data_IF_013579403086
#
_entry.id   IF_013579403086
#
_cell.length_a   1.000
_cell.length_b   1.000
_cell.length_c   1.000
_cell.angle_alpha   90.00
_cell.angle_beta   90.00
_cell.angle_gamma   90.00
#
_symmetry.space_group_name_H-M   'P 1'
#
loop_
_entity.id
_entity.type
_entity.pdbx_description
1 polymer ?
#
# COMPACT_ATOMS: atom_id res chain seq x y z
N UNK A 1 -5.30 15.58 -23.64
CA UNK A 1 -5.94 14.83 -24.47
C UNK A 1 -6.50 14.53 -25.48
N UNK A 2 -6.38 13.70 -26.55
CA UNK A 2 -7.43 14.13 -28.29
C UNK A 2 -8.15 13.17 -28.58
N UNK A 3 -8.77 13.04 -29.57
CA UNK A 3 -9.30 11.89 -29.92
C UNK A 3 -10.66 11.76 -29.51
N UNK A 4 -10.87 10.48 -29.42
CA UNK A 4 -12.03 9.77 -28.51
C UNK A 4 -11.57 9.97 -26.91
N UNK A 5 -10.32 9.92 -26.67
CA UNK A 5 -10.45 9.87 -24.54
C UNK A 5 -10.27 11.28 -24.55
N UNK A 6 -10.59 13.00 -26.04
CA UNK A 6 -11.01 14.01 -24.91
C UNK A 6 -12.44 13.88 -25.41
N UNK A 7 -13.22 13.09 -26.29
CA UNK A 7 -14.88 12.91 -25.94
C UNK A 7 -14.81 12.53 -24.40
N UNK A 8 -14.43 10.92 -24.46
CA UNK A 8 -14.77 10.57 -22.95
C UNK A 8 -14.08 11.17 -21.64
N UNK A 9 -13.25 11.85 -22.09
CA UNK A 9 -12.45 12.59 -20.58
C UNK A 9 -13.14 13.92 -20.26
N UNK A 10 -13.57 14.74 -21.51
CA UNK A 10 -14.56 15.62 -21.18
C UNK A 10 -15.64 15.64 -20.03
N UNK A 11 -16.39 15.01 -20.64
CA UNK A 11 -17.65 13.68 -20.24
C UNK A 11 -17.67 13.84 -18.14
N UNK A 12 -16.33 12.89 -18.12
CA UNK A 12 -15.93 12.01 -16.45
C UNK A 12 -15.38 13.36 -15.74
N UNK A 13 -14.81 14.09 -16.54
CA UNK A 13 -14.21 15.49 -15.78
C UNK A 13 -14.78 16.32 -15.62
N UNK A 14 -15.49 16.80 -16.51
CA UNK A 14 -16.72 17.87 -16.54
C UNK A 14 -15.68 19.71 -17.18
N UNK A 15 -15.52 19.15 -18.01
CA UNK A 15 -14.39 19.89 -18.38
C UNK A 15 -14.35 20.17 -20.20
N UNK A 16 -14.33 21.51 -20.54
CA UNK A 16 -14.69 22.17 -21.61
C UNK A 16 -14.34 20.77 -23.06
N UNK A 17 -14.87 20.38 -24.05
CA UNK A 17 -14.34 19.53 -25.25
C UNK A 17 -13.86 20.78 -26.43
N UNK A 18 -13.40 21.08 -26.86
CA UNK A 18 -12.23 21.92 -27.43
C UNK A 18 -12.12 21.11 -29.22
N UNK A 19 -11.22 22.00 -29.73
CA UNK A 19 -10.59 21.76 -30.62
C UNK A 19 -9.06 21.94 -31.05
N UNK A 20 -8.08 21.65 -31.67
CA UNK A 20 -7.23 22.01 -31.84
C UNK A 20 -6.39 21.57 -33.97
N UNK A 21 -7.28 22.43 -34.63
CA UNK A 21 -7.45 22.50 -36.02
C UNK A 21 -8.69 21.29 -35.81
N UNK A 22 -8.79 20.40 -36.79
CA UNK A 22 -10.30 19.85 -36.79
C UNK A 22 -9.90 18.63 -35.85
N UNK A 23 -8.87 18.19 -34.78
CA UNK A 23 -9.04 17.12 -33.81
C UNK A 23 -9.85 17.59 -32.53
N UNK A 24 -10.43 16.80 -32.01
CA UNK A 24 -10.87 16.97 -30.85
C UNK A 24 -10.09 16.87 -29.44
N UNK A 25 -9.93 18.04 -28.60
CA UNK A 25 -8.97 18.27 -27.52
C UNK A 25 -9.83 18.29 -26.19
N UNK A 26 -9.30 18.06 -25.16
CA UNK A 26 -9.36 18.59 -23.99
C UNK A 26 -8.28 18.18 -22.98
N UNK A 27 -8.16 18.83 -22.09
CA UNK A 27 -6.97 19.27 -20.92
C UNK A 27 -7.13 20.06 -19.73
N UNK A 28 -6.41 19.64 -18.93
CA UNK A 28 -6.04 20.16 -17.47
C UNK A 28 -5.23 20.61 -17.11
N UNK A 29 -5.00 21.32 -16.22
CA UNK A 29 -3.69 22.01 -15.66
C UNK A 29 -2.72 21.17 -14.74
N UNK A 30 -1.85 20.87 -15.29
CA UNK A 30 -0.36 20.13 -14.36
C UNK A 30 -0.81 20.14 -13.14
N UNK A 31 -0.61 21.27 -12.36
CA UNK A 31 -1.02 21.28 -10.90
C UNK A 31 -2.15 20.81 -10.59
N UNK A 32 -3.30 20.67 -10.58
CA UNK A 32 -4.48 20.09 -10.35
C UNK A 32 -4.90 18.82 -11.01
N UNK A 33 -3.87 18.10 -12.06
CA UNK A 33 -3.92 16.04 -12.59
C UNK A 33 -4.43 15.51 -11.26
N UNK A 34 -3.88 15.84 -9.77
CA UNK A 34 -4.59 14.79 -9.15
C UNK A 34 -5.73 14.59 -8.87
N UNK A 35 -7.17 15.72 -8.53
CA UNK A 35 -8.15 15.98 -8.58
C UNK A 35 -8.65 15.22 -9.27
N UNK A 36 -8.60 15.32 -10.91
CA UNK A 36 -8.73 15.07 -12.01
C UNK A 36 -8.81 13.30 -12.32
N UNK A 37 -7.13 13.30 -11.68
CA UNK A 37 -6.62 11.78 -11.43
C UNK A 37 -7.77 11.13 -11.16
N UNK A 38 -8.43 11.32 -9.72
CA UNK A 38 -9.11 10.65 -9.37
C UNK A 38 -10.43 10.52 -9.81
N UNK A 39 -10.91 10.97 -10.55
CA UNK A 39 -12.66 11.25 -11.15
C UNK A 39 -12.41 10.17 -12.25
N UNK A 40 -11.30 10.36 -13.25
CA UNK A 40 -11.21 9.02 -14.50
C UNK A 40 -11.23 7.57 -13.73
N UNK A 41 -10.71 7.52 -12.47
CA UNK A 41 -9.76 6.22 -11.81
C UNK A 41 -11.07 5.56 -11.23
N UNK A 42 -11.95 6.89 -10.27
CA UNK A 42 -13.36 6.10 -9.93
C UNK A 42 -14.39 6.26 -11.09
N UNK A 43 -13.89 6.75 -12.06
CA UNK A 43 -14.87 5.79 -13.51
C UNK A 43 -14.26 4.60 -13.84
N UNK A 44 -13.68 4.28 -13.82
CA UNK A 44 -12.36 2.86 -13.67
C UNK A 44 -11.82 2.94 -15.08
N UNK A 45 -11.29 4.34 -15.40
CA UNK A 45 -10.60 4.53 -16.53
C UNK A 45 -9.21 4.38 -15.90
N UNK A 46 -8.13 3.73 -16.28
CA UNK A 46 -7.00 3.48 -16.54
C UNK A 46 -6.33 5.32 -17.36
N UNK A 47 -5.21 5.42 -16.65
CA UNK A 47 -4.63 6.46 -17.35
C UNK A 47 -2.98 6.78 -17.40
N UNK A 48 -2.58 6.62 -18.57
CA UNK A 48 -1.03 6.59 -18.89
C UNK A 48 -0.59 8.20 -18.58
N UNK A 49 0.39 8.53 -17.98
CA UNK A 49 1.15 9.99 -18.17
C UNK A 49 1.95 10.04 -18.93
N UNK A 50 2.14 11.09 -19.85
CA UNK A 50 3.26 10.63 -20.80
C UNK A 50 4.48 12.19 -20.71
N UNK A 51 5.61 11.93 -19.98
CA UNK A 51 6.32 13.16 -19.88
C UNK A 51 7.28 13.61 -20.69
N UNK A 52 7.63 14.45 -21.21
CA UNK A 52 8.69 15.12 -21.24
C UNK A 52 10.20 14.46 -20.76
N UNK A 53 10.91 13.95 -21.61
CA UNK A 53 12.30 13.21 -20.78
C UNK A 53 13.62 13.96 -21.22
N UNK A 54 13.18 15.03 -22.20
CA UNK A 54 14.53 15.62 -22.39
C UNK A 54 13.84 17.71 -22.31
N UNK A 55 14.94 18.78 -22.00
CA UNK A 55 14.85 20.00 -21.95
C UNK A 55 14.36 20.39 -23.65
N UNK A 56 13.34 21.30 -23.21
CA UNK A 56 12.37 21.53 -24.64
C UNK A 56 13.65 22.84 -25.34
N UNK A 57 13.52 22.58 -26.56
CA UNK A 57 14.53 23.00 -27.12
C UNK A 57 13.53 23.95 -28.09
N UNK A 58 13.58 25.25 -28.47
CA UNK A 58 12.70 26.34 -29.08
C UNK A 58 12.43 25.64 -30.74
N UNK A 59 11.72 25.43 -31.36
CA UNK A 59 11.15 24.72 -32.40
C UNK A 59 11.58 23.49 -32.59
N UNK A 60 11.90 22.25 -31.73
CA UNK A 60 11.98 20.84 -31.44
C UNK A 60 11.89 20.15 -31.26
N UNK A 61 10.86 19.39 -31.44
CA UNK A 61 9.41 17.79 -31.23
C UNK A 61 10.82 17.83 -29.92
N UNK A 62 10.31 17.42 -28.36
CA UNK A 62 11.05 16.88 -27.37
C UNK A 62 10.43 15.30 -27.53
N UNK A 63 11.31 14.51 -26.72
CA UNK A 63 11.04 13.21 -27.07
C UNK A 63 9.77 13.24 -25.65
N UNK A 64 9.19 11.91 -25.91
CA UNK A 64 8.08 12.02 -25.24
C UNK A 64 8.12 10.51 -24.64
N UNK A 65 7.70 9.89 -23.47
CA UNK A 65 7.70 8.43 -22.96
C UNK A 65 6.71 8.50 -22.00
N UNK A 66 5.85 7.24 -21.85
CA UNK A 66 5.09 6.90 -20.69
C UNK A 66 5.81 6.77 -19.47
N UNK A 67 5.87 7.34 -18.75
CA UNK A 67 6.28 7.21 -16.87
C UNK A 67 5.27 6.72 -16.27
N UNK A 68 4.34 6.17 -16.26
CA UNK A 68 3.17 5.13 -15.76
C UNK A 68 2.29 5.39 -16.51
N UNK A 69 1.59 4.49 -15.78
CA UNK A 69 0.07 4.15 -16.09
C UNK A 69 -0.66 3.65 -14.74
N UNK A 70 -1.54 4.47 -14.42
CA UNK A 70 -2.40 4.70 -13.04
C UNK A 70 -3.56 3.84 -13.59
N UNK A 71 -3.75 2.70 -12.42
CA UNK A 71 -4.99 2.17 -12.61
C UNK A 71 -6.02 2.40 -10.99
N UNK A 72 -7.42 1.78 -11.25
CA UNK A 72 -7.70 1.92 -10.02
C UNK A 72 -7.68 1.00 -8.71
N UNK A 73 -6.67 -0.29 -9.26
CA UNK A 73 -6.30 -1.04 -8.25
C UNK A 73 -4.28 -1.19 -8.11
N UNK A 74 -4.22 0.13 -8.72
CA UNK A 74 -2.61 -0.01 -8.79
C UNK A 74 -2.42 1.53 -9.10
N UNK A 75 -1.78 2.34 -7.92
CA UNK A 75 -1.75 4.08 -7.70
C UNK A 75 -0.70 3.91 -6.39
N UNK A 76 -0.50 5.29 -6.70
CA UNK A 76 0.01 5.71 -4.74
C UNK A 76 -0.43 6.73 -4.51
N UNK A 77 -1.39 7.71 -5.04
CA UNK A 77 -2.10 9.00 -4.94
C UNK A 77 -2.79 8.68 -3.32
N UNK A 78 -1.89 9.30 -2.23
CA UNK A 78 -2.72 9.09 -1.22
C UNK A 78 -3.79 9.77 -0.71
N UNK A 79 -4.57 11.19 -1.83
CA UNK A 79 -5.64 11.70 -1.41
C UNK A 79 -6.40 11.00 -2.09
N UNK A 80 -6.34 9.52 -2.81
CA UNK A 80 -7.27 8.66 -3.43
C UNK A 80 -7.57 7.21 -1.99
N UNK A 81 -6.19 6.94 -1.93
CA UNK A 81 -6.19 6.20 -0.78
C UNK A 81 -6.68 6.00 0.70
N UNK A 82 -8.12 5.71 0.82
CA UNK A 82 -8.41 5.51 2.21
C UNK A 82 -7.26 4.70 2.96
N UNK A 83 -6.85 5.26 4.15
CA UNK A 83 -5.94 4.85 4.86
C UNK A 83 -5.80 3.68 5.85
N UNK A 84 -7.04 3.36 5.88
CA UNK A 84 -7.26 2.02 6.91
C UNK A 84 -8.04 0.88 6.18
N UNK A 85 -7.62 1.08 4.27
CA UNK A 85 -8.40 0.35 3.58
C UNK A 85 -7.04 -0.22 2.76
N UNK A 86 -7.04 -1.70 2.49
CA UNK A 86 -5.61 -2.05 1.45
C UNK A 86 -6.77 -1.71 -0.23
N UNK A 87 -5.73 -0.98 -1.13
CA UNK A 87 -6.42 -1.07 -2.67
C UNK A 87 -5.95 -2.37 -3.45
N UNK A 88 -6.64 -3.25 -3.41
CA UNK A 88 -6.60 -4.59 -4.32
C UNK A 88 -6.37 -4.27 -5.31
N UNK A 89 -5.16 -5.01 -6.18
CA UNK A 89 -5.90 -5.90 -7.82
C UNK A 89 -6.07 -6.83 -7.74
N UNK A 90 -6.95 -7.48 -7.89
CA UNK A 90 -6.84 -9.19 -7.94
C UNK A 90 -6.67 -9.48 -9.81
N UNK A 91 -6.26 -10.72 -9.62
CA UNK A 91 -6.65 -11.38 -10.57
C UNK A 91 -6.94 -13.02 -10.56
N UNK A 92 -8.17 -12.81 -11.35
CA UNK A 92 -8.58 -14.42 -11.23
C UNK A 92 -8.22 -15.28 -12.57
N UNK A 93 -7.68 -16.36 -12.17
CA UNK A 93 -7.49 -17.50 -13.35
C UNK A 93 -8.15 -19.05 -13.03
N UNK A 94 -8.65 -19.69 -13.94
CA UNK A 94 -9.48 -20.97 -13.55
C UNK A 94 -8.18 -22.20 -14.36
N UNK A 95 -8.08 -23.09 -13.40
CA UNK A 95 -7.57 -24.37 -14.00
C UNK A 95 -7.98 -25.99 -13.90
N UNK A 96 -9.05 -25.94 -14.44
CA UNK A 96 -10.07 -27.43 -14.53
C UNK A 96 -11.41 -27.06 -13.55
N UNK A 97 -11.16 -27.67 -12.52
CA UNK A 97 -12.33 -27.68 -11.93
C UNK A 97 -11.64 -26.35 -10.47
N UNK A 98 -10.64 -25.60 -11.00
CA UNK A 98 -10.20 -25.11 -9.73
C UNK A 98 -10.13 -23.31 -10.11
N UNK A 99 -10.38 -22.48 -9.30
CA UNK A 99 -10.14 -20.83 -9.58
C UNK A 99 -9.28 -20.15 -8.54
N UNK A 100 -8.02 -19.79 -9.22
CA UNK A 100 -7.00 -18.88 -8.80
C UNK A 100 -7.39 -17.37 -8.54
N UNK A 101 -7.56 -17.23 -6.79
CA UNK A 101 -7.71 -15.41 -6.86
C UNK A 101 -6.36 -15.50 -6.15
N UNK A 102 -5.20 -14.33 -6.92
CA UNK A 102 -4.53 -13.52 -6.50
C UNK A 102 -4.53 -11.84 -6.41
N UNK A 103 -4.60 -11.64 -4.53
CA UNK A 103 -4.63 -9.86 -4.88
C UNK A 103 -3.08 -9.54 -4.48
N UNK A 104 -2.95 -8.22 -4.83
CA UNK A 104 -1.93 -7.41 -5.13
C UNK A 104 -2.33 -6.33 -4.47
N UNK A 105 -1.67 -5.69 -3.53
CA UNK A 105 -2.05 -4.41 -3.11
C UNK A 105 -0.46 -3.54 -3.32
N UNK A 106 -0.36 -2.84 -4.53
CA UNK A 106 0.67 -2.20 -4.76
C UNK A 106 1.36 -1.10 -3.59
N UNK A 107 0.07 -0.64 -2.77
CA UNK A 107 0.70 0.31 -1.72
C UNK A 107 1.36 -0.22 -0.52
N UNK A 108 1.08 -1.29 -0.22
CA UNK A 108 1.67 -2.15 0.68
C UNK A 108 2.39 -3.16 0.85
N UNK A 109 2.86 -3.82 -0.33
CA UNK A 109 3.50 -4.79 -0.64
C UNK A 109 2.93 -6.23 -0.69
N UNK A 110 1.43 -6.21 -0.26
CA UNK A 110 0.98 -7.57 0.36
C UNK A 110 0.69 -8.34 -1.48
N UNK A 111 0.81 -9.85 -1.04
CA UNK A 111 1.15 -10.52 -2.57
C UNK A 111 0.41 -11.83 -1.36
N UNK A 112 -1.19 -12.11 -2.15
CA UNK A 112 -1.46 -13.20 -1.23
C UNK A 112 -2.30 -13.99 -2.79
N UNK A 113 -2.11 -14.89 -2.35
CA UNK A 113 -2.96 -15.77 -3.20
C UNK A 113 -3.52 -16.99 -2.89
N UNK A 114 -4.59 -17.66 -3.46
CA UNK A 114 -5.54 -18.74 -3.14
C UNK A 114 -6.03 -19.45 -3.57
N UNK A 115 -6.16 -20.60 -3.65
CA UNK A 115 -7.20 -21.66 -4.72
C UNK A 115 -8.37 -22.41 -4.36
N UNK A 116 -9.45 -22.15 -4.78
CA UNK A 116 -11.05 -21.90 -4.86
C UNK A 116 -11.34 -23.17 -5.70
N UNK A 117 -13.03 -23.84 -4.86
CA UNK A 117 -13.48 -25.14 -5.33
C UNK A 117 -14.64 -24.55 -5.87
N UNK A 118 -15.19 -23.56 -6.00
CA UNK A 118 -16.66 -23.01 -6.12
C UNK A 118 -16.47 -21.63 -7.05
N UNK A 119 -17.54 -21.18 -7.64
CA UNK A 119 -17.72 -19.90 -8.56
C UNK A 119 -17.96 -18.91 -7.07
N UNK A 120 -18.64 -19.47 -6.29
CA UNK A 120 -19.52 -18.82 -5.12
C UNK A 120 -18.69 -18.69 -4.15
N UNK A 121 -17.03 -19.33 -3.74
CA UNK A 121 -16.09 -19.06 -2.88
C UNK A 121 -15.69 -17.98 -3.57
N UNK A 122 -15.01 -17.70 -4.84
CA UNK A 122 -14.59 -16.49 -5.64
C UNK A 122 -15.54 -15.30 -5.58
N UNK A 123 -17.05 -15.28 -5.39
CA UNK A 123 -17.76 -14.22 -5.37
C UNK A 123 -17.21 -13.59 -3.64
N UNK A 124 -17.54 -14.63 -2.94
CA UNK A 124 -17.25 -14.50 -0.82
C UNK A 124 -15.51 -14.27 -1.08
N UNK A 125 -14.82 -14.08 -1.90
CA UNK A 125 -13.67 -13.64 -1.85
C UNK A 125 -13.69 -12.14 -2.41
N UNK A 126 -14.36 -12.21 -3.09
CA UNK A 126 -14.16 -11.05 -4.16
C UNK A 126 -14.74 -9.76 -3.53
N UNK A 127 -16.09 -10.21 -2.86
CA UNK A 127 -16.63 -9.26 -1.60
C UNK A 127 -15.73 -9.05 -0.36
N UNK A 128 -15.13 -9.98 -0.10
CA UNK A 128 -14.29 -9.70 1.33
C UNK A 128 -13.20 -8.20 0.76
N UNK A 129 -12.43 -9.20 -0.04
CA UNK A 129 -11.21 -8.30 -0.61
C UNK A 129 -11.81 -6.87 -1.16
N UNK A 130 -13.15 -6.24 -1.83
CA UNK A 130 -13.37 -5.73 -2.23
C UNK A 130 -12.25 -4.95 -2.76
N UNK A 131 -11.98 -5.35 -4.11
CA UNK A 131 -10.99 -5.14 -5.19
C UNK A 131 -11.30 -3.55 -5.92
N UNK A 132 -10.11 -2.32 -5.94
CA UNK A 132 -10.34 -1.41 -7.04
C UNK A 132 -10.25 -2.04 -8.04
N UNK A 133 -9.74 -3.00 -8.59
CA UNK A 133 -9.67 -3.80 -10.24
C UNK A 133 -9.50 -5.13 -10.15
N UNK A 134 -10.13 -5.60 -11.19
CA UNK A 134 -10.35 -7.72 -11.44
C UNK A 134 -9.42 -7.40 -12.74
N UNK A 135 -8.61 -8.55 -12.66
CA UNK A 135 -8.37 -8.96 -13.95
C UNK A 135 -8.18 -10.49 -14.30
N UNK A 136 -8.93 -10.90 -15.52
CA UNK A 136 -9.08 -12.20 -16.02
C UNK A 136 -8.41 -12.55 -17.48
N UNK A 137 -8.25 -13.91 -18.00
CA UNK A 137 -7.56 -14.37 -19.27
C UNK A 137 -9.05 -13.82 -20.19
N UNK A 138 -8.48 -13.01 -20.88
CA UNK A 138 -9.51 -12.66 -22.12
C UNK A 138 -10.40 -13.81 -22.91
N UNK A 139 -9.88 -15.08 -22.76
CA UNK A 139 -10.49 -16.08 -23.45
C UNK A 139 -12.03 -16.59 -22.77
N UNK A 140 -12.01 -16.39 -21.19
CA UNK A 140 -12.39 -17.10 -20.08
C UNK A 140 -13.88 -16.13 -19.92
N UNK A 141 -14.91 -16.22 -21.34
CA UNK A 141 -15.89 -15.46 -21.08
C UNK A 141 -17.33 -16.19 -19.89
N UNK A 142 -17.06 -17.26 -19.33
CA UNK A 142 -17.48 -17.06 -17.66
C UNK A 142 -16.53 -16.75 -17.06
N UNK A 143 -15.59 -16.41 -16.36
CA UNK A 143 -15.04 -15.85 -15.48
C UNK A 143 -15.84 -14.39 -15.56
N UNK A 144 -15.81 -13.82 -16.86
CA UNK A 144 -15.85 -12.52 -17.17
C UNK A 144 -17.82 -12.43 -16.53
N UNK A 145 -18.81 -12.93 -16.88
CA UNK A 145 -20.16 -13.07 -16.83
C UNK A 145 -20.11 -13.62 -15.28
N UNK A 146 -19.43 -13.92 -14.37
CA UNK A 146 -19.52 -14.63 -12.94
C UNK A 146 -19.05 -13.20 -12.25
N UNK A 147 -17.74 -12.61 -12.52
CA UNK A 147 -17.32 -11.68 -11.55
C UNK A 147 -17.79 -10.08 -12.17
N UNK A 148 -18.32 -9.79 -13.37
CA UNK A 148 -18.76 -9.01 -13.78
C UNK A 148 -19.82 -8.14 -12.51
N UNK A 149 -20.77 -8.41 -12.35
CA UNK A 149 -21.59 -8.11 -11.26
C UNK A 149 -21.19 -7.86 -10.12
N UNK A 150 -19.85 -8.66 -9.53
CA UNK A 150 -19.73 -8.23 -8.42
C UNK A 150 -18.35 -7.00 -8.00
N UNK A 151 -18.04 -6.70 -9.33
CA UNK A 151 -16.82 -5.92 -9.19
C UNK A 151 -17.04 -4.67 -9.82
N UNK A 152 -16.32 -3.65 -9.52
CA UNK A 152 -16.79 -2.08 -10.01
C UNK A 152 -16.00 -2.27 -11.54
N UNK A 153 -14.50 -2.21 -11.17
CA UNK A 153 -13.52 -2.50 -12.40
C UNK A 153 -13.54 -3.87 -12.82
N UNK A 154 -14.13 -4.47 -14.36
CA UNK A 154 -13.42 -5.92 -14.68
C UNK A 154 -12.20 -5.62 -15.85
N UNK A 155 -11.71 -6.25 -15.99
CA UNK A 155 -10.43 -6.29 -17.54
C UNK A 155 -10.37 -7.36 -17.94
N UNK A 156 -10.54 -7.34 -19.36
CA UNK A 156 -9.50 -8.89 -19.64
C UNK A 156 -8.16 -8.64 -19.74
N UNK A 157 -7.20 -9.71 -19.51
CA UNK A 157 -5.71 -9.80 -20.03
C UNK A 157 -5.36 -10.59 -20.99
N UNK A 158 -4.53 -10.54 -21.83
CA UNK A 158 -3.60 -11.42 -22.52
C UNK A 158 -3.62 -13.44 -21.59
N UNK A 159 -4.48 -14.29 -22.26
CA UNK A 159 -4.83 -15.21 -21.25
C UNK A 159 -2.92 -16.54 -21.58
N UNK A 160 -2.38 -16.08 -21.97
CA UNK A 160 -1.04 -16.56 -21.91
C UNK A 160 -0.22 -16.09 -20.69
N UNK A 161 -0.39 -15.50 -20.13
CA UNK A 161 0.43 -14.92 -18.81
C UNK A 161 -0.37 -15.55 -17.94
N UNK A 162 -1.07 -15.95 -17.71
CA UNK A 162 -1.65 -16.94 -16.76
C UNK A 162 -1.82 -18.35 -16.80
N UNK A 163 -0.98 -18.96 -18.04
CA UNK A 163 -0.91 -20.59 -18.39
C UNK A 163 0.58 -20.65 -17.11
N UNK A 164 0.73 -21.69 -16.63
CA UNK A 164 1.16 -22.28 -15.58
C UNK A 164 2.59 -21.87 -15.93
N UNK A 165 3.35 -22.27 -16.99
CA UNK A 165 4.60 -22.28 -17.38
C UNK A 165 4.97 -20.58 -17.29
N UNK A 166 4.53 -20.01 -17.58
CA UNK A 166 4.79 -18.46 -17.92
C UNK A 166 4.32 -17.50 -16.22
N UNK A 167 3.37 -18.23 -16.14
CA UNK A 167 3.17 -17.82 -14.49
C UNK A 167 4.11 -18.10 -13.77
N UNK A 168 4.73 -19.58 -13.41
CA UNK A 168 5.95 -19.94 -12.98
C UNK A 168 7.17 -19.12 -13.05
N UNK A 169 7.12 -18.93 -14.65
CA UNK A 169 8.44 -18.04 -15.05
C UNK A 169 8.96 -17.01 -14.39
N UNK A 170 7.61 -15.90 -14.67
CA UNK A 170 7.48 -14.68 -14.05
C UNK A 170 7.66 -14.81 -12.47
N UNK A 171 6.84 -15.41 -11.59
CA UNK A 171 6.84 -15.66 -10.58
C UNK A 171 8.47 -15.85 -9.78
N UNK A 172 9.19 -17.03 -10.59
CA UNK A 172 10.99 -17.38 -10.10
C UNK A 172 11.27 -16.27 -10.33
N UNK A 173 11.85 -15.71 -12.00
CA UNK A 173 12.06 -14.45 -12.15
C UNK A 173 12.21 -13.45 -11.40
N UNK A 174 11.09 -12.94 -11.09
CA UNK A 174 11.10 -11.83 -10.04
C UNK A 174 11.31 -12.34 -8.45
N UNK A 175 11.08 -13.04 -8.21
CA UNK A 175 11.28 -13.87 -6.65
C UNK A 175 13.33 -14.31 -6.14
N UNK A 176 13.15 -14.25 -7.50
CA UNK A 176 14.28 -14.89 -7.77
C UNK A 176 15.06 -16.24 -6.87
N UNK A 177 13.84 -17.24 -7.49
CA UNK A 177 14.23 -18.79 -6.69
C UNK A 177 13.91 -19.36 -7.73
N UNK A 178 14.40 -20.94 -7.24
CA UNK A 178 14.11 -22.00 -8.56
C UNK A 178 13.23 -22.61 -8.46
N UNK A 179 12.16 -22.70 -7.61
CA UNK A 179 10.87 -23.27 -7.13
C UNK A 179 10.21 -22.47 -6.10
N UNK A 180 8.65 -22.38 -6.37
CA UNK A 180 7.38 -22.28 -5.68
C UNK A 180 7.23 -22.46 -4.44
N UNK A 181 7.55 -23.71 -4.60
CA UNK A 181 6.99 -24.25 -3.29
C UNK A 181 7.16 -23.71 -1.72
N UNK A 182 8.19 -23.06 -1.17
CA UNK A 182 8.47 -22.39 -0.56
C UNK A 182 7.44 -21.34 0.26
N UNK A 183 6.68 -21.07 -1.05
CA UNK A 183 5.78 -20.44 -1.20
C UNK A 183 4.09 -20.94 -0.88
N UNK A 184 4.26 -22.02 -0.85
CA UNK A 184 3.57 -23.14 -0.59
C UNK A 184 2.19 -23.09 -2.37
N UNK A 185 2.63 -22.95 -3.01
CA UNK A 185 2.15 -22.84 -3.94
C UNK A 185 2.50 -24.07 -5.06
N UNK A 186 3.37 -25.27 -4.92
CA UNK A 186 3.41 -26.91 -5.31
C UNK A 186 2.06 -27.12 -5.42
N UNK A 187 1.77 -27.49 -6.71
CA UNK A 187 0.46 -28.34 -7.12
C UNK A 187 -0.80 -27.58 -7.16
N UNK A 188 -0.47 -26.05 -6.55
CA UNK A 188 -1.79 -25.30 -7.07
C UNK A 188 -1.82 -24.50 -8.42
N UNK A 189 -2.34 -25.32 -9.41
CA UNK A 189 -2.03 -24.22 -10.70
C UNK A 189 -2.90 -23.04 -10.88
N UNK A 190 -3.90 -23.05 -10.64
CA UNK A 190 -4.91 -22.28 -10.20
C UNK A 190 -4.51 -21.33 -10.08
N UNK A 191 -3.84 -21.05 -8.73
CA UNK A 191 -3.13 -19.72 -7.20
C UNK A 191 -2.22 -19.50 -8.56
N UNK A 192 -0.97 -20.20 -9.00
CA UNK A 192 -0.02 -19.91 -10.00
C UNK A 192 -0.28 -19.08 -10.60
N UNK A 193 -1.66 -19.63 -12.17
CA UNK A 193 -1.72 -18.68 -12.89
C UNK A 193 -2.04 -17.17 -12.42
N UNK A 194 -2.69 -17.31 -11.39
CA UNK A 194 -3.45 -16.24 -10.82
C UNK A 194 -2.51 -14.97 -10.24
N UNK A 195 -1.59 -15.80 -9.71
CA UNK A 195 -0.26 -14.81 -8.99
C UNK A 195 0.57 -14.16 -10.24
N UNK A 196 0.97 -15.39 -11.47
CA UNK A 196 1.96 -14.91 -12.31
C UNK A 196 1.04 -13.57 -13.05
N UNK A 197 -0.21 -13.71 -13.56
CA UNK A 197 -0.99 -12.83 -14.22
C UNK A 197 -0.96 -10.89 -13.48
N UNK A 198 -1.01 -11.67 -12.28
CA UNK A 198 -1.18 -10.13 -11.23
C UNK A 198 0.04 -9.26 -11.40
N UNK A 199 1.32 -10.47 -11.38
CA UNK A 199 2.89 -9.73 -11.32
C UNK A 199 3.18 -9.24 -12.77
N UNK A 200 2.72 -10.00 -13.66
CA UNK A 200 2.89 -9.89 -15.29
C UNK A 200 2.13 -8.21 -15.35
N UNK A 201 0.63 -8.17 -14.74
CA UNK A 201 -0.39 -7.04 -15.44
C UNK A 201 0.70 -5.89 -14.92
N UNK A 202 0.96 -5.75 -13.55
CA UNK A 202 1.13 -5.04 -12.59
C UNK A 202 2.82 -4.45 -13.09
N UNK A 203 3.77 -5.12 -13.43
CA UNK A 203 5.07 -5.21 -13.86
C UNK A 203 4.97 -4.27 -15.51
N UNK A 204 4.29 -5.01 -16.22
CA UNK A 204 4.90 -5.23 -17.97
C UNK A 204 3.59 -4.36 -17.98
N UNK A 205 2.16 -4.51 -18.19
CA UNK A 205 1.31 -3.68 -18.43
C UNK A 205 0.88 -2.31 -17.98
N UNK A 206 1.20 -2.27 -16.54
CA UNK A 206 1.23 -1.38 -15.90
C UNK A 206 2.17 -0.02 -15.61
N UNK A 207 3.32 -1.18 -16.26
CA UNK A 207 5.11 -0.38 -16.04
C UNK A 207 5.06 0.06 -14.55
N UNK A 208 4.48 -0.70 -13.43
CA UNK A 208 5.38 -0.47 -12.25
C UNK A 208 6.13 -1.21 -11.85
N UNK A 209 6.95 -0.20 -10.95
CA UNK A 209 8.36 -1.38 -10.18
C UNK A 209 7.14 -2.00 -9.34
N UNK A 210 8.00 -3.13 -8.90
CA UNK A 210 7.35 -3.97 -8.20
C UNK A 210 8.00 -4.69 -7.08
N UNK A 211 9.59 -4.15 -7.17
CA UNK A 211 10.80 -4.85 -6.44
C UNK A 211 10.33 -4.86 -4.94
N UNK A 212 9.82 -4.17 -4.11
CA UNK A 212 8.93 -4.15 -2.85
C UNK A 212 8.16 -5.62 -2.74
N UNK A 213 7.87 -5.95 -3.40
CA UNK A 213 6.97 -7.87 -3.57
C UNK A 213 7.76 -8.43 -3.09
N UNK A 214 8.43 -8.67 -2.03
CA UNK A 214 9.23 -9.52 -1.42
C UNK A 214 9.16 -10.72 -1.46
N UNK A 215 7.76 -11.38 -0.78
CA UNK A 215 6.94 -12.19 -0.49
C UNK A 215 5.37 -12.22 -0.78
N UNK A 216 5.33 -13.59 -1.45
CA UNK A 216 3.89 -14.57 -1.58
C UNK A 216 3.65 -14.86 -0.48
N UNK A 217 2.19 -15.51 -0.38
CA UNK A 217 1.85 -16.11 0.69
C UNK A 217 0.47 -16.52 0.15
N UNK A 218 0.18 -18.11 -0.09
CA UNK A 218 -0.33 -19.00 -0.13
C UNK A 218 -1.56 -19.27 1.49
N UNK A 219 -2.80 -18.74 1.51
CA UNK A 219 -3.99 -19.21 2.28
C UNK A 219 -4.74 -20.24 1.94
N UNK A 220 -5.49 -20.82 2.83
CA UNK A 220 -6.23 -21.92 2.52
C UNK A 220 -7.29 -21.00 3.52
N UNK A 221 -8.66 -21.63 2.76
CA UNK A 221 -10.09 -20.33 2.80
C UNK A 221 -10.18 -21.73 4.11
N UNK A 222 -10.09 -23.03 3.86
CA UNK A 222 -10.51 -23.61 5.28
C UNK A 222 -9.96 -23.11 6.94
N UNK A 223 -8.65 -22.60 7.03
CA UNK A 223 -8.07 -21.99 7.88
C UNK A 223 -8.69 -21.04 8.66
N UNK A 224 -10.47 -20.40 8.09
CA UNK A 224 -10.94 -19.53 8.61
C UNK A 224 -12.73 -19.80 8.70
N UNK A 225 -13.21 -19.75 8.95
CA UNK A 225 -15.10 -19.95 9.17
C UNK A 225 -15.49 -19.23 8.04
N UNK A 226 -15.61 -20.07 7.04
CA UNK A 226 -16.04 -19.91 5.83
C UNK A 226 -17.64 -19.07 5.87
N UNK A 227 -17.93 -17.62 5.55
CA UNK A 227 -18.58 -16.52 5.40
C UNK A 227 -19.06 -16.58 3.94
N UNK A 228 -19.79 -16.85 3.36
CA UNK A 228 -20.30 -16.05 2.19
C UNK A 228 -20.78 -14.64 2.18
N UNK A 229 -20.67 -14.51 0.66
CA UNK A 229 -20.93 -13.29 0.07
C UNK A 229 -22.41 -12.26 0.76
N UNK A 230 -23.49 -13.14 1.25
CA UNK A 230 -24.24 -12.39 1.59
C UNK A 230 -24.39 -12.08 3.31
N UNK A 231 -23.37 -13.19 3.83
CA UNK A 231 -23.31 -13.11 5.61
C UNK A 231 -22.23 -12.02 5.63
N UNK A 232 -21.38 -11.86 4.70
CA UNK A 232 -20.29 -10.72 4.97
C UNK A 232 -20.88 -9.16 4.94
N UNK A 233 -22.42 -9.07 3.45
CA UNK A 233 -22.73 -7.89 3.76
C UNK A 233 -24.08 -7.98 5.05
N UNK A 234 -24.81 -8.59 5.36
CA UNK A 234 -25.60 -9.02 6.22
C UNK A 234 -25.43 -8.81 7.48
N UNK A 235 -24.27 -9.18 8.09
CA UNK A 235 -23.58 -8.89 9.14
C UNK A 235 -23.27 -7.44 9.51
N UNK A 236 -22.59 -6.80 8.18
CA UNK A 236 -22.18 -5.22 8.01
C UNK A 236 -21.23 -5.49 8.48
N UNK A 237 -20.27 -6.36 8.66
CA UNK A 237 -18.89 -6.47 8.90
C UNK A 237 -17.84 -5.52 8.74
N UNK A 238 -18.29 -5.03 7.66
CA UNK A 238 -16.85 -4.20 7.44
C UNK A 238 -18.02 -2.79 6.60
N UNK A 239 -18.96 -2.87 5.59
CA UNK A 239 -19.71 -1.77 4.85
C UNK A 239 -21.43 -1.99 5.79
N UNK A 240 -21.96 -0.95 5.57
CA UNK A 240 -23.17 -0.96 5.87
C UNK A 240 -23.87 -1.16 4.58
N UNK A 241 -24.95 -2.17 4.96
CA UNK A 241 -26.19 -2.26 3.80
C UNK A 241 -26.63 -1.46 3.18
N UNK A 242 -27.30 -0.64 4.24
CA UNK A 242 -27.67 1.09 3.71
C UNK A 242 -26.77 2.12 3.78
N UNK A 243 -26.44 2.85 2.70
CA UNK A 243 -25.34 3.66 2.95
C UNK A 243 -25.56 5.33 3.04
N UNK A 244 -26.97 5.35 3.02
CA UNK A 244 -27.90 6.55 3.16
C UNK A 244 -28.13 6.16 4.61
N UNK A 245 -28.06 5.30 5.91
CA UNK A 245 -28.62 5.44 7.00
C UNK A 245 -28.32 6.66 7.85
N UNK A 246 -28.46 7.67 8.54
CA UNK A 246 -28.36 8.05 9.40
C UNK A 246 -27.31 8.54 10.13
N UNK A 247 -27.32 6.94 10.89
CA UNK A 247 -26.44 5.99 11.62
C UNK A 247 -25.73 5.32 11.05
N UNK A 248 -25.09 4.57 10.02
CA UNK A 248 -24.20 3.79 9.57
C UNK A 248 -23.51 2.92 10.95
N UNK A 249 -23.90 1.73 11.36
CA UNK A 249 -23.05 1.25 12.11
C UNK A 249 -22.60 -0.17 11.67
N UNK A 250 -21.27 -0.53 11.62
CA UNK A 250 -20.74 -1.37 11.23
C UNK A 250 -20.03 -2.46 12.26
N UNK A 251 -20.19 -3.71 12.28
CA UNK A 251 -18.91 -4.98 13.58
C UNK A 251 -17.74 -3.77 13.56
N UNK A 252 -17.31 -3.37 12.24
CA UNK A 252 -15.59 -2.36 11.89
C UNK A 252 -15.76 -1.41 13.14
N UNK A 253 -16.58 -0.55 12.79
CA UNK A 253 -16.40 0.63 12.71
C UNK A 253 -16.93 0.58 14.71
N UNK A 254 -17.36 -0.59 14.87
CA UNK A 254 -17.62 -0.72 16.80
C UNK A 254 -16.16 -0.81 17.01
N UNK A 255 -15.72 -1.72 16.88
CA UNK A 255 -14.56 -2.19 17.30
C UNK A 255 -12.83 -1.71 16.99
N UNK A 256 -13.12 -0.70 15.89
CA UNK A 256 -11.71 -0.50 15.13
C UNK A 256 -11.82 1.06 16.16
N UNK A 257 -10.47 0.78 17.08
CA UNK A 257 -9.42 1.69 17.83
C UNK A 257 -7.86 1.67 17.87
N UNK A 258 -7.89 0.89 16.58
CA UNK A 258 -6.35 0.73 16.28
C UNK A 258 -5.51 2.01 16.18
N UNK A 259 -4.28 2.46 16.74
CA UNK A 259 -3.18 3.21 16.71
C UNK A 259 -2.56 3.52 15.70
N UNK A 260 -3.24 2.72 14.33
CA UNK A 260 -2.09 2.69 12.89
C UNK A 260 -3.02 2.57 11.84
N UNK A 261 -2.84 3.48 10.72
CA UNK A 261 -3.48 2.59 9.60
C UNK A 261 -3.76 1.08 9.19
N UNK A 262 -2.26 0.71 9.23
CA UNK A 262 -2.06 -0.58 8.86
C UNK A 262 -2.56 -1.86 10.16
N UNK A 263 -2.49 -1.23 11.17
CA UNK A 263 -3.11 -1.85 12.29
C UNK A 263 -4.93 -1.74 12.04
N UNK A 264 -4.96 -0.81 11.76
CA UNK A 264 -6.65 -1.06 10.56
C UNK A 264 -6.94 -1.61 9.57
N UNK A 265 -6.67 -2.12 8.38
CA UNK A 265 -6.23 -2.75 7.71
C UNK A 265 -6.07 -4.52 8.26
N UNK A 266 -5.49 -4.60 9.06
CA UNK A 266 -5.64 -5.84 9.91
C UNK A 266 -6.60 -6.18 10.94
N UNK A 267 -7.45 -5.21 11.40
CA UNK A 267 -8.33 -5.62 11.80
C UNK A 267 -9.71 -5.98 11.08
N UNK A 268 -9.20 -5.16 9.42
CA UNK A 268 -10.16 -5.75 8.62
C UNK A 268 -10.46 -7.13 8.47
N UNK A 269 -8.63 -7.45 8.07
CA UNK A 269 -8.96 -9.26 7.37
C UNK A 269 -9.11 -9.88 8.38
N UNK A 270 -8.47 -10.03 10.07
CA UNK A 270 -9.41 -10.70 11.03
C UNK A 270 -10.95 -10.57 11.09
N UNK A 271 -11.67 -9.61 11.21
CA UNK A 271 -13.08 -9.39 11.08
C UNK A 271 -13.86 -10.13 10.01
N UNK A 272 -13.01 -10.31 8.88
CA UNK A 272 -13.79 -11.02 7.45
C UNK A 272 -13.26 -12.66 7.19
N UNK A 273 -11.89 -12.99 8.22
CA UNK A 273 -11.11 -14.25 8.40
C UNK A 273 -11.30 -14.64 9.75
N UNK A 274 -12.32 -15.13 10.30
CA UNK A 274 -12.26 -15.28 11.89
C UNK A 274 -11.39 -16.94 11.93
N UNK A 275 -10.63 -17.47 12.79
CA UNK A 275 -9.44 -18.45 12.53
C UNK A 275 -10.46 -19.67 13.00
N UNK A 276 -10.39 -20.81 12.24
CA UNK A 276 -10.84 -22.26 12.34
C UNK A 276 -10.99 -22.93 13.80
N UNK A 277 -9.55 -22.59 13.95
CA UNK A 277 -8.18 -23.25 15.07
C UNK A 277 -8.53 -22.35 16.11
N UNK A 278 -8.80 -23.58 17.13
CA UNK A 278 -8.40 -23.20 18.73
C UNK A 278 -7.16 -22.51 19.01
N UNK A 279 -6.41 -23.04 18.88
CA UNK A 279 -5.01 -23.00 19.22
C UNK A 279 -4.33 -21.57 19.17
N UNK A 280 -4.40 -20.62 17.29
CA UNK A 280 -3.85 -19.64 16.65
C UNK A 280 -5.18 -18.63 17.91
N UNK A 281 -6.44 -18.82 18.12
CA UNK A 281 -7.29 -17.81 19.43
C UNK A 281 -6.94 -18.03 20.47
N UNK A 282 -6.87 -18.89 21.33
CA UNK A 282 -6.27 -18.96 22.14
C UNK A 282 -4.89 -17.81 22.68
N UNK A 283 -3.96 -18.42 21.30
CA UNK A 283 -2.12 -17.49 21.81
C UNK A 283 -3.14 -16.10 21.70
N UNK A 284 -4.09 -15.32 20.88
CA UNK A 284 -4.54 -14.02 20.63
C UNK A 284 -4.66 -13.65 22.13
N UNK A 285 -6.37 -14.40 22.56
CA UNK A 285 -6.10 -14.16 23.44
C UNK A 285 -5.31 -14.34 25.12
N UNK A 286 -4.16 -14.64 25.10
CA UNK A 286 -3.55 -14.55 26.05
C UNK A 286 -2.47 -13.25 25.72
N UNK A 287 -2.58 -13.08 24.75
CA UNK A 287 -1.56 -11.53 24.38
C UNK A 287 -2.83 -10.50 24.76
N UNK A 288 -3.78 -10.67 24.71
CA UNK A 288 -4.47 -9.60 25.16
C UNK A 288 -5.26 -9.45 26.60
N UNK A 289 -4.95 -10.85 27.05
CA UNK A 289 -5.28 -10.42 28.51
C UNK A 289 -4.26 -9.86 29.47
N UNK A 290 -2.48 -10.35 28.98
CA UNK A 290 -1.73 -9.63 29.17
C UNK A 290 -1.68 -8.25 29.29
N UNK A 291 -2.17 -7.55 28.13
CA UNK A 291 -1.97 -6.04 28.00
C UNK A 291 -3.50 -5.67 28.74
N UNK A 292 -4.35 -6.75 28.74
CA UNK A 292 -5.75 -5.62 29.88
C UNK A 292 -5.34 -5.70 31.02
N UNK A 293 -4.66 -6.33 31.82
CA UNK A 293 -4.20 -6.71 33.06
C UNK A 293 -3.06 -5.51 33.89
N UNK A 294 -2.22 -4.79 32.48
CA UNK A 294 -1.71 -4.29 32.92
C UNK A 294 -1.82 -2.58 31.78
N UNK A 295 -2.93 -2.47 32.09
CA UNK A 295 -3.51 -0.57 31.02
C UNK A 295 -2.68 0.41 31.08
N UNK A 296 -1.82 0.41 32.12
CA UNK A 296 -0.65 1.53 32.30
C UNK A 296 0.69 1.45 30.79
N UNK A 297 0.89 -0.05 30.65
CA UNK A 297 1.65 0.10 29.56
C UNK A 297 0.79 0.02 28.45
N UNK A 298 -0.17 -0.92 28.31
CA UNK A 298 -1.27 -0.40 27.02
C UNK A 298 -1.56 0.61 26.67
N UNK A 299 -1.47 1.67 27.12
CA UNK A 299 -1.94 3.31 27.12
C UNK A 299 -0.65 3.89 26.31
N UNK A 300 0.84 3.40 27.19
CA UNK A 300 2.01 3.91 26.62
C UNK A 300 2.55 3.35 25.30
N UNK A 301 2.10 2.06 24.83
CA UNK A 301 2.18 1.28 23.80
C UNK A 301 1.69 1.69 23.04
N UNK A 302 0.00 1.77 23.20
CA UNK A 302 -0.50 2.37 22.24
C UNK A 302 -0.15 3.63 21.49
N UNK A 303 0.20 5.03 22.42
CA UNK A 303 0.72 6.18 22.31
C UNK A 303 1.70 6.14 21.61
N UNK A 304 2.87 5.07 21.76
CA UNK A 304 4.23 4.52 20.99
C UNK A 304 3.97 4.28 19.59
N UNK A 305 2.84 3.34 19.50
CA UNK A 305 2.43 2.85 18.13
C UNK A 305 1.79 3.94 17.15
N UNK A 306 1.50 4.90 17.77
CA UNK A 306 0.74 6.28 16.93
C UNK A 306 2.05 6.76 16.04
N UNK A 307 3.06 7.48 16.76
CA UNK A 307 4.41 7.89 16.21
C UNK A 307 4.60 7.05 14.90
N UNK A 308 4.19 5.50 14.90
CA UNK A 308 4.99 4.30 13.60
C UNK A 308 4.07 4.91 12.66
N UNK A 309 2.91 5.51 12.92
CA UNK A 309 1.91 5.88 11.43
C UNK A 309 1.72 4.81 10.46
N UNK A 310 1.90 4.62 9.20
CA UNK A 310 1.61 3.75 8.09
C UNK A 310 2.56 3.46 7.27
N UNK A 311 3.87 2.92 8.27
CA UNK A 311 5.37 2.27 8.12
C UNK A 311 4.95 1.59 6.77
N UNK A 312 4.21 0.62 6.33
CA UNK A 312 3.96 0.09 5.24
C UNK A 312 3.87 0.45 4.04
N UNK A 313 3.07 1.84 3.85
CA UNK A 313 2.95 2.47 2.58
C UNK A 313 4.03 3.53 2.65
N UNK A 314 4.84 4.10 3.26
CA UNK A 314 5.83 4.62 3.47
C UNK A 314 7.04 4.27 2.87
N UNK A 315 7.52 2.84 3.34
CA UNK A 315 8.34 2.13 3.00
C UNK A 315 8.07 1.66 1.66
N UNK A 316 6.78 1.03 0.93
CA UNK A 316 6.66 0.81 -0.43
C UNK A 316 6.53 2.26 -1.25
N UNK A 317 6.46 3.22 -0.84
CA UNK A 317 6.71 4.62 -1.25
C UNK A 317 8.43 4.51 -2.16
N UNK A 318 9.34 4.72 -0.87
CA UNK A 318 10.41 4.98 -0.27
C UNK A 318 11.14 3.77 -1.38
N UNK A 319 10.84 2.24 -1.64
CA UNK A 319 11.81 1.54 -2.10
C UNK A 319 10.87 1.74 -3.51
N UNK A 320 10.04 2.06 -4.07
CA UNK A 320 10.03 2.15 -5.35
C UNK A 320 10.13 3.91 -5.89
N UNK A 321 11.16 4.57 -5.17
CA UNK A 321 11.36 5.87 -5.28
C UNK A 321 10.35 7.23 -5.33
N UNK A 322 8.99 6.77 -5.07
CA UNK A 322 8.16 7.86 -4.87
C UNK A 322 7.86 8.27 -4.08
N UNK A 323 8.86 8.05 -3.02
CA UNK A 323 8.66 8.84 -1.55
C UNK A 323 9.17 9.75 -1.87
N UNK A 324 9.22 10.93 -0.59
CA UNK A 324 10.23 12.40 -0.53
C UNK A 324 10.37 12.36 1.02
N UNK A 325 11.20 13.68 0.87
CA UNK A 325 12.03 13.31 2.27
C UNK A 325 11.37 13.52 3.92
N UNK A 326 10.25 14.33 3.54
CA UNK A 326 9.18 13.92 5.16
C UNK A 326 9.11 12.40 5.26
N UNK A 327 8.80 11.73 4.07
CA UNK A 327 8.55 10.35 3.66
C UNK A 327 9.88 9.54 4.98
N UNK A 328 11.47 9.68 4.72
CA UNK A 328 12.10 9.42 5.21
C UNK A 328 12.58 10.42 7.09
N UNK A 329 11.60 11.31 7.10
CA UNK A 329 11.89 11.74 8.89
C UNK A 329 10.78 11.02 8.96
N UNK A 330 9.42 10.50 8.78
CA UNK A 330 8.44 9.89 9.43
C UNK A 330 9.03 8.18 9.55
N UNK A 331 9.87 8.12 8.82
CA UNK A 331 10.64 6.62 8.75
C UNK A 331 11.89 6.98 9.69
N UNK A 332 12.48 7.64 9.90
CA UNK A 332 13.30 7.88 11.42
C UNK A 332 12.89 8.22 12.74
N UNK A 333 11.39 8.90 12.84
CA UNK A 333 10.45 8.90 13.67
C UNK A 333 9.76 7.57 14.01
N UNK A 334 9.31 6.44 13.37
CA UNK A 334 9.00 5.47 13.60
C UNK A 334 9.97 4.53 13.87
N UNK A 335 11.21 4.30 13.85
CA UNK A 335 12.55 3.28 13.77
C UNK A 335 12.99 3.81 15.40
N UNK A 336 12.70 5.07 15.41
CA UNK A 336 13.38 5.41 17.11
C UNK A 336 12.42 4.99 17.80
N UNK A 337 10.91 4.29 17.92
CA UNK A 337 9.86 3.90 18.74
C UNK A 337 10.14 2.17 19.44
N UNK A 338 10.58 1.76 17.68
CA UNK A 338 11.08 0.01 18.49
C UNK A 338 11.49 -0.33 19.43
N UNK A 339 13.06 0.30 19.56
CA UNK A 339 13.55 -0.34 21.38
C UNK A 339 12.45 0.22 22.22
N UNK A 340 11.16 0.97 22.12
CA UNK A 340 10.75 1.16 23.37
C UNK A 340 9.21 0.23 23.20
N UNK A 341 9.23 0.14 22.28
CA UNK A 341 7.53 -1.08 21.94
C UNK A 341 8.39 -2.47 22.10
N UNK A 342 9.71 -2.45 21.75
CA UNK A 342 10.40 -3.90 22.53
C UNK A 342 10.31 -4.05 23.87
N UNK A 343 10.99 -2.80 24.57
CA UNK A 343 10.88 -2.81 25.82
C UNK A 343 9.48 -3.57 26.52
N UNK A 344 8.31 -2.45 26.16
CA UNK A 344 7.41 -2.72 26.59
C UNK A 344 6.53 -4.02 26.64
N UNK A 345 7.00 -4.61 25.54
CA UNK A 345 6.60 -6.20 25.02
C UNK A 345 7.06 -7.20 26.38
N UNK A 346 8.24 -6.67 26.61
CA UNK A 346 9.12 -7.72 27.31
C UNK A 346 8.42 -7.59 28.90
N UNK A 347 8.28 -6.03 29.43
CA UNK A 347 7.45 -5.99 31.03
C UNK A 347 6.28 -6.32 30.67
N UNK A 348 5.47 -6.42 29.91
CA UNK A 348 4.02 -7.47 30.00
C UNK A 348 4.36 -8.52 30.44
N UNK A 349 4.90 -9.51 29.67
CA UNK A 349 5.50 -10.69 29.90
C UNK A 349 6.58 -11.17 31.20
N UNK A 350 6.79 -10.12 31.56
CA UNK A 350 7.66 -10.70 32.88
C UNK A 350 6.96 -10.01 34.20
N UNK A 351 5.65 -9.84 33.97
CA UNK A 351 4.62 -9.87 35.14
C UNK A 351 3.62 -11.10 35.24
N UNK A 352 4.01 -11.60 36.40
CA UNK A 352 2.96 -12.51 36.70
C UNK A 352 1.68 -12.24 36.95
N UNK A 353 1.02 -12.56 36.06
CA UNK A 353 -0.22 -12.62 35.44
C UNK A 353 -0.95 -13.26 36.19
N UNK A 354 -2.13 -13.41 37.64
CA UNK A 354 -2.97 -14.48 37.62
C UNK A 354 -3.70 -14.51 36.53
N UNK A 355 -3.89 -15.27 36.04
CA UNK A 355 -4.68 -15.88 34.45
C UNK A 355 -5.94 -16.09 35.61
N UNK A 356 -6.98 -15.00 35.54
CA UNK A 356 -8.50 -15.54 36.18
C UNK A 356 -9.03 -15.57 34.63
N UNK A 357 -9.00 -16.85 34.12
CA UNK A 357 -10.04 -17.66 33.31
C UNK A 357 -11.74 -16.92 33.28
N UNK A 358 -11.89 -15.90 32.80
CA UNK A 358 -13.41 -15.66 33.12
C UNK A 358 -14.74 -16.54 32.66
N UNK A 359 -14.18 -17.29 31.57
CA UNK A 359 -14.55 -18.65 31.23
C UNK A 359 -14.28 -19.79 31.36
N UNK A 360 -14.58 -20.60 33.01
CA UNK A 360 -14.76 -22.27 33.32
C UNK A 360 -13.49 -22.92 33.15
N UNK A 361 -12.77 -22.71 34.39
CA UNK A 361 -11.61 -23.33 34.70
C UNK A 361 -11.62 -25.08 33.78
N UNK A 362 -12.65 -25.58 33.78
CA UNK A 362 -13.09 -27.14 34.01
C UNK A 362 -12.90 -27.35 32.50
N UNK A 363 -12.99 -26.81 31.26
CA UNK A 363 -12.10 -26.91 29.59
C UNK A 363 -11.13 -27.15 29.59
N UNK A 364 -10.22 -26.24 30.42
CA UNK A 364 -8.64 -25.82 30.17
C UNK A 364 -7.64 -26.75 30.84
N UNK A 365 -7.47 -27.87 31.24
CA UNK A 365 -6.47 -28.36 31.22
C UNK A 365 -5.19 -27.95 30.58
N UNK A 366 -3.87 -27.69 30.95
CA UNK A 366 -2.83 -27.10 30.06
C UNK A 366 -1.52 -28.00 30.14
N UNK A 367 -1.76 -28.56 28.74
CA UNK A 367 -0.78 -29.43 28.60
C UNK A 367 0.53 -27.93 28.17
N UNK A 368 1.92 -28.65 28.72
CA UNK A 368 2.78 -27.97 28.69
C UNK A 368 3.45 -27.30 26.91
N UNK A 369 2.72 -27.06 26.44
CA UNK A 369 2.99 -26.61 25.28
C UNK A 369 4.53 -26.15 25.44
N UNK A 370 5.16 -26.22 24.31
CA UNK A 370 6.52 -26.06 24.27
C UNK A 370 6.85 -24.26 22.94
N UNK A 371 5.59 -23.84 22.84
CA UNK A 371 5.19 -22.56 21.79
C UNK A 371 5.67 -21.95 22.03
N UNK A 372 6.52 -20.32 21.70
CA UNK A 372 6.73 -18.92 21.96
C UNK A 372 5.54 -18.60 21.99
N UNK A 373 5.19 -17.72 22.94
CA UNK A 373 4.11 -16.96 23.46
C UNK A 373 3.93 -15.89 22.18
N UNK A 374 2.66 -15.85 21.85
CA UNK A 374 2.40 -14.45 20.64
C UNK A 374 3.04 -13.05 20.97
N UNK A 375 3.77 -12.69 21.85
CA UNK A 375 4.36 -11.64 22.50
C UNK A 375 5.26 -11.90 22.23
N UNK A 376 5.74 -12.72 22.46
CA UNK A 376 7.40 -12.96 21.78
C UNK A 376 7.74 -13.20 21.10
N UNK A 377 6.93 -14.11 20.24
CA UNK A 377 7.12 -13.85 19.13
C UNK A 377 7.40 -12.86 18.23
N UNK A 378 6.50 -11.63 18.02
CA UNK A 378 6.48 -10.05 17.56
C UNK A 378 7.76 -9.29 17.99
N UNK A 379 7.85 -9.48 19.69
CA UNK A 379 9.05 -9.02 20.16
C UNK A 379 10.10 -9.38 19.48
N UNK A 380 10.59 -10.59 18.90
CA UNK A 380 11.75 -11.01 18.47
C UNK A 380 11.63 -10.21 17.07
N UNK A 381 10.75 -10.14 16.39
CA UNK A 381 10.81 -9.22 14.76
C UNK A 381 11.23 -8.24 15.08
N UNK A 382 11.29 -7.65 15.79
CA UNK A 382 11.42 -5.46 16.29
C UNK A 382 13.10 -5.49 16.35
N UNK A 383 13.65 -5.39 15.02
CA UNK A 383 15.14 -5.34 15.53
C UNK A 383 15.39 -3.63 15.42
N UNK A 384 16.35 -3.44 16.42
CA UNK A 384 17.29 -1.68 16.20
C UNK A 384 17.64 -1.68 14.47
N UNK A 385 17.37 -0.22 14.16
CA UNK A 385 18.16 -0.13 13.51
C UNK A 385 18.97 0.85 13.47
N UNK A 386 20.48 1.09 13.97
CA UNK A 386 20.68 2.26 14.49
C UNK A 386 21.62 3.07 13.16
N UNK A 387 22.15 1.76 12.18
CA UNK A 387 22.67 2.61 11.46
C UNK A 387 21.96 3.70 9.96
N UNK A 388 20.16 2.95 9.63
CA UNK A 388 19.88 3.68 9.08
C UNK A 388 19.10 5.18 10.08
N UNK A 389 18.85 4.90 11.04
CA UNK A 389 18.50 6.34 11.58
C UNK A 389 19.66 7.22 11.98
N UNK A 390 20.73 6.72 12.29
CA UNK A 390 21.87 7.52 12.54
C UNK A 390 22.03 8.38 10.90
N UNK A 391 22.13 7.42 9.64
CA UNK A 391 22.00 7.86 8.35
C UNK A 391 21.15 8.82 7.73
N UNK A 392 19.84 8.69 8.08
CA UNK A 392 18.26 9.68 7.94
C UNK A 392 19.02 10.79 8.73
N UNK A 393 19.33 10.72 10.02
CA UNK A 393 19.24 11.65 11.25
C UNK A 393 20.44 12.82 10.80
N UNK A 394 21.41 12.35 9.93
CA UNK A 394 22.51 13.15 9.92
C UNK A 394 22.17 13.79 8.42
N UNK A 395 21.67 13.20 7.87
CA UNK A 395 21.64 13.76 6.07
C UNK A 395 20.37 14.49 5.85
N UNK A 396 19.14 14.35 6.60
CA UNK A 396 18.00 15.47 6.23
C UNK A 396 17.70 16.09 7.63
N UNK A 397 17.15 16.79 7.01
CA UNK A 397 17.18 18.26 8.13
C UNK A 397 15.69 17.78 8.66
N UNK A 398 15.06 18.30 9.69
CA UNK A 398 14.35 17.92 10.21
C UNK A 398 12.41 18.46 9.96
N UNK A 399 12.36 19.53 9.05
CA UNK A 399 11.06 19.56 8.23
C UNK A 399 11.79 20.22 6.78
N UNK A 400 11.92 18.70 6.15
CA UNK A 400 12.37 19.09 4.91
C UNK A 400 10.86 20.03 4.05
N UNK A 401 11.39 20.47 3.26
CA UNK A 401 10.17 20.89 1.80
C UNK A 401 9.79 19.57 1.41
N UNK A 402 8.81 19.65 0.63
CA UNK A 402 8.13 18.65 0.56
C UNK A 402 8.82 18.53 -1.45
N UNK A 403 9.09 19.11 -2.15
CA UNK A 403 9.54 19.61 -3.25
C UNK A 403 10.72 19.30 -3.24
N UNK A 404 11.70 18.27 -3.90
CA UNK A 404 12.84 17.71 -3.99
C UNK A 404 13.31 19.21 -5.00
N UNK A 405 12.71 20.02 -5.58
CA UNK A 405 13.09 21.10 -6.82
C UNK A 405 13.61 22.38 -5.67
N UNK A 406 13.03 22.23 -4.32
CA UNK A 406 13.03 23.61 -3.58
C UNK A 406 14.39 23.41 -2.79
N UNK A 407 15.15 22.52 -2.85
CA UNK A 407 16.30 22.13 -2.15
C UNK A 407 16.25 22.27 -0.70
N UNK A 408 17.18 22.72 -0.11
CA UNK A 408 16.79 22.49 1.61
C UNK A 408 17.05 21.47 2.31
N UNK A 409 16.79 20.53 2.04
CA UNK A 409 16.89 19.17 2.08
C UNK A 409 17.94 18.41 3.07
N UNK A 410 19.06 18.16 2.82
CA UNK A 410 20.00 17.71 3.01
C UNK A 410 20.68 18.65 3.93
N UNK A 411 20.87 17.87 5.68
CA UNK A 411 21.68 18.58 6.27
C UNK A 411 23.04 19.22 6.22
N UNK A 412 23.41 20.31 6.76
CA UNK A 412 24.84 20.59 6.46
C UNK A 412 25.89 20.27 7.28
N UNK A 413 26.97 19.84 7.00
CA UNK A 413 28.09 18.80 7.23
C UNK A 413 28.19 17.20 6.68
N UNK A 414 26.81 17.09 5.73
CA UNK A 414 26.84 15.54 5.33
C UNK A 414 27.57 15.80 3.87
N UNK A 415 27.76 16.79 3.03
CA UNK A 415 27.84 16.70 1.93
C UNK A 415 29.49 17.87 1.64
N UNK A 416 30.69 18.24 1.49
CA UNK A 416 31.31 18.75 1.65
C UNK A 416 31.30 19.68 1.01
N UNK A 417 30.78 19.20 -0.46
CA UNK A 417 30.94 19.86 -1.81
C UNK A 417 29.66 21.00 -1.82
N UNK A 418 28.56 20.00 -1.22
CA UNK A 418 27.56 21.10 -1.39
C UNK A 418 27.30 22.32 -0.13
N UNK A 419 27.49 21.98 0.90
CA UNK A 419 28.03 22.67 1.57
C UNK A 419 28.71 24.39 1.29
N UNK A 420 29.82 24.37 0.39
CA UNK A 420 31.09 24.81 -0.01
C UNK A 420 30.12 25.49 -1.30
N UNK A 421 29.31 24.70 -1.93
CA UNK A 421 28.07 25.10 -2.82
C UNK A 421 27.26 26.42 -2.50
N UNK A 422 26.57 26.16 -1.08
CA UNK A 422 25.23 26.73 -0.29
C UNK A 422 26.35 28.10 -0.12
N UNK A 423 27.34 27.77 0.34
CA UNK A 423 28.45 28.92 0.90
C UNK A 423 28.46 29.85 -0.24
N UNK A 424 28.69 29.57 -1.26
CA UNK A 424 28.96 30.22 -2.39
C UNK A 424 27.46 31.02 -2.91
N UNK A 425 26.62 30.89 -3.12
CA UNK A 425 25.34 31.08 -3.01
C UNK A 425 25.18 32.26 -2.63
N UNK A 426 25.29 32.49 -0.92
CA UNK A 426 24.93 32.80 -0.01
C UNK A 426 26.18 34.37 0.23
N UNK A 427 27.05 34.00 0.33
CA UNK A 427 28.15 35.10 -0.08
C UNK A 427 28.21 35.95 -1.05
N UNK A 428 27.83 35.75 -2.36
CA UNK A 428 27.46 36.42 -3.58
C UNK A 428 26.39 37.70 -2.77
N UNK A 429 25.16 36.84 -1.97
CA UNK A 429 24.31 37.94 -1.67
C UNK A 429 25.18 39.39 -0.44
N UNK A 430 25.99 38.57 0.52
CA UNK A 430 26.57 39.58 1.08
C UNK A 430 27.94 40.22 0.81
N UNK A 431 28.39 39.54 -0.31
CA UNK A 431 29.05 40.37 -1.41
C UNK A 431 28.58 41.48 -2.15
N UNK A 432 27.56 41.26 -2.55
CA UNK A 432 26.57 42.52 -3.20
C UNK A 432 26.34 43.64 -2.50
N UNK A 433 25.97 43.06 -1.36
CA UNK A 433 25.19 44.14 -0.32
C UNK A 433 26.15 45.01 0.58
N UNK A 434 27.47 44.25 0.13
CA UNK A 434 28.66 45.02 0.72
C UNK A 434 29.39 45.70 -0.17
N UNK A 435 29.21 45.67 -1.62
CA UNK A 435 29.55 46.41 -2.94
C UNK A 435 28.75 47.94 -2.68
N UNK A 436 27.33 47.61 -2.80
CA UNK A 436 26.05 48.41 -2.82
C UNK A 436 26.32 49.54 -1.45
N UNK A 437 26.92 48.60 -0.30
CA UNK A 437 26.85 49.88 0.53
C UNK A 437 28.45 50.44 0.35
N UNK A 438 29.35 49.76 -0.38
CA UNK A 438 30.48 50.38 -0.54
C UNK A 438 30.40 51.99 -1.60
N UNK A 439 30.15 51.82 -2.87
CA UNK A 439 29.38 52.25 -3.98
C UNK A 439 28.51 53.74 -3.37
N UNK A 440 27.44 53.00 -2.61
CA UNK A 440 26.77 54.48 -2.39
C UNK A 440 27.23 55.27 -1.51
N UNK A 441 28.40 54.97 -0.42
CA UNK A 441 29.48 55.90 0.39
C UNK A 441 30.54 56.51 -0.62
N UNK A 442 30.30 56.22 -1.49
CA UNK A 442 31.55 56.60 -2.82
C UNK A 442 30.90 57.71 -3.48
N UNK A 443 29.51 57.63 -4.44
CA UNK A 443 29.00 58.24 -5.39
C UNK A 443 28.11 59.11 -4.70
N UNK A 444 27.66 58.96 -3.57
CA UNK A 444 26.34 59.70 -2.56
C UNK A 444 25.00 59.25 -3.15
N UNK A 445 24.69 58.12 -4.32
CA UNK A 445 23.60 57.86 -4.66
C UNK A 445 23.03 56.97 -3.34
N UNK A 446 21.79 57.40 -2.81
CA UNK A 446 21.34 56.10 -2.24
C UNK A 446 20.23 54.86 -2.77
N UNK A 447 20.49 55.48 -4.05
CA UNK A 447 19.59 53.98 -4.54
C UNK A 447 20.69 53.09 -5.57
#
# INVERSE_FOLDING_TARGET
MFFEDAKEASSILNVALTKRGETPMCGIPYHATSNYMAKLLQAGRKVAICDQIETARPGQLVKREITQIISPGAHFDERMLEAERNNFLIAVAVSGNRFGVAAIDLTTGDFKVTELESENAVIAELERLNPGEVIYPEESKRLAELIEPNVSVLNSYEGWVFAVETAEFTLKDHFKVAALDGFGLKEHIAATGAAGGALHYVSQHLRRDVTHFTQLSFYEVSDYLVLDAATLKHLEILEPLHREATKPATLYGALNRTSTPMGARRLRDWLTQPLSSVEPIRKRQEAIAQFINNSTILDRFCESLKEVRDLERMISRLSIGSGNARDLVQLYGALLQIPSLRTMINEVQSIDNPINPTLNKNIFEKEPNETPSLLNHFGSQLHDLPEVTELISRSIVEDPPMALKEGGIICKGFNPELDELRTGATEGKDWIAKLQKEEMGKTGITS
#
